data_IF_033259363510
#
_entry.id   IF_033259363510
#
_cell.length_a   1.000
_cell.length_b   1.000
_cell.length_c   1.000
_cell.angle_alpha   90.00
_cell.angle_beta   90.00
_cell.angle_gamma   90.00
#
_symmetry.space_group_name_H-M   'P 1'
#
loop_
_entity.id
_entity.type
_entity.pdbx_description
1 polymer ?
#
# COMPACT_ATOMS: atom_id res chain seq x y z
N UNK A 1 1.81 13.78 -9.10
CA UNK A 1 0.86 13.92 -7.99
C UNK A 1 1.22 12.93 -7.14
N UNK A 2 2.10 12.61 -6.03
CA UNK A 2 2.25 11.56 -5.16
C UNK A 2 0.70 11.26 -4.45
N UNK A 3 0.60 9.77 -5.56
CA UNK A 3 -0.72 9.53 -4.42
C UNK A 3 -0.82 9.47 -2.92
N UNK A 4 -1.75 9.60 -2.38
CA UNK A 4 -2.17 9.70 -1.02
C UNK A 4 -1.71 8.40 -0.04
N UNK A 5 -1.66 7.54 -0.74
CA UNK A 5 -1.31 6.10 0.26
C UNK A 5 -0.99 6.59 1.39
N UNK A 6 0.52 6.88 1.24
CA UNK A 6 1.33 7.47 2.70
C UNK A 6 0.94 7.54 3.80
N UNK A 7 -0.34 9.11 3.60
CA UNK A 7 -1.05 9.43 4.57
C UNK A 7 -1.97 8.53 5.14
N UNK A 8 -2.51 7.74 4.82
CA UNK A 8 -3.24 6.28 5.13
C UNK A 8 -2.63 5.38 5.86
N UNK A 9 -1.37 5.25 5.64
CA UNK A 9 -0.55 4.53 6.24
C UNK A 9 -0.48 4.87 7.46
N UNK A 10 -0.02 6.25 7.78
CA UNK A 10 0.69 7.12 8.82
C UNK A 10 -0.72 7.26 9.71
N UNK A 11 -1.85 8.05 9.36
CA UNK A 11 -2.84 8.26 10.02
C UNK A 11 -4.32 7.31 10.09
N UNK A 12 -4.24 6.35 9.28
CA UNK A 12 -5.24 5.17 10.01
C UNK A 12 -4.66 4.34 11.36
N UNK A 13 -6.03 4.22 11.81
CA UNK A 13 -6.02 3.44 12.78
C UNK A 13 -6.38 2.25 12.36
N UNK A 14 -6.77 0.96 11.10
CA UNK A 14 -7.23 0.24 10.25
C UNK A 14 -5.21 -0.67 10.54
N UNK A 15 -5.75 -2.16 10.94
CA UNK A 15 -5.10 -2.94 10.84
C UNK A 15 -4.45 -3.55 9.69
N UNK A 16 -5.48 -3.36 8.40
CA UNK A 16 -5.20 -4.07 7.20
C UNK A 16 -5.79 -2.47 6.02
N UNK A 17 -5.24 -2.44 5.14
CA UNK A 17 -5.89 -1.27 4.28
C UNK A 17 -5.56 -1.41 2.60
N UNK A 18 -6.22 -1.10 2.08
CA UNK A 18 -6.71 -2.17 0.66
C UNK A 18 -6.51 -0.90 -0.59
N UNK A 19 -5.78 -0.73 -1.53
CA UNK A 19 -5.41 -0.02 -2.54
C UNK A 19 -5.69 -0.21 -4.03
N UNK A 20 -7.09 -0.13 -4.57
CA UNK A 20 -6.76 -0.19 -5.78
C UNK A 20 -5.96 0.57 -6.91
N UNK A 21 -4.74 0.00 -7.50
CA UNK A 21 -3.94 0.53 -8.47
C UNK A 21 -3.74 0.20 -9.68
N UNK A 22 -3.41 0.93 -11.00
CA UNK A 22 -3.37 0.89 -12.52
C UNK A 22 -1.88 -0.12 -12.15
N UNK A 23 -1.68 -1.11 -12.93
CA UNK A 23 -0.28 -1.72 -13.65
C UNK A 23 0.80 -1.47 -13.31
N UNK A 24 1.00 -0.17 -14.23
CA UNK A 24 2.38 0.34 -13.90
C UNK A 24 2.49 1.21 -13.04
N UNK A 25 1.81 1.43 -12.06
CA UNK A 25 1.92 1.89 -10.44
C UNK A 25 2.52 1.23 -9.40
N UNK A 26 2.79 -0.21 -9.67
CA UNK A 26 2.99 -0.83 -8.64
C UNK A 26 4.49 -0.45 -7.78
N UNK A 27 5.35 0.28 -8.42
CA UNK A 27 6.24 0.82 -7.96
C UNK A 27 6.42 1.84 -6.95
N UNK A 28 4.92 2.89 -7.09
CA UNK A 28 4.72 3.27 -5.97
C UNK A 28 4.08 2.45 -4.78
N UNK A 29 3.19 1.21 -4.81
CA UNK A 29 3.42 0.54 -3.41
C UNK A 29 4.59 0.13 -2.66
N UNK A 30 5.64 -0.08 -3.61
CA UNK A 30 7.32 -0.62 -3.14
C UNK A 30 7.64 0.56 -2.32
N UNK A 31 7.80 1.82 -2.89
CA UNK A 31 8.48 3.12 -2.61
C UNK A 31 7.66 3.28 -1.07
N UNK A 32 5.77 3.17 -0.78
CA UNK A 32 5.42 3.64 0.62
C UNK A 32 5.80 2.23 1.57
N UNK A 33 5.67 1.40 1.66
CA UNK A 33 6.29 0.37 2.29
C UNK A 33 7.17 0.79 2.97
N UNK A 34 8.10 0.75 1.99
CA UNK A 34 10.11 1.23 2.11
C UNK A 34 9.96 2.46 3.13
N UNK A 35 9.05 3.01 2.64
CA UNK A 35 9.05 4.71 3.30
C UNK A 35 8.21 4.67 4.84
N UNK A 36 7.58 3.74 4.89
CA UNK A 36 6.28 3.86 5.61
C UNK A 36 6.56 2.74 7.21
N UNK A 37 7.33 2.93 8.27
CA UNK A 37 7.89 1.33 8.77
C UNK A 37 6.85 1.10 9.50
N UNK A 38 6.64 -0.44 9.82
CA UNK A 38 5.37 -0.80 10.85
C UNK A 38 4.06 -1.32 9.64
N UNK A 39 4.49 -1.47 8.25
CA UNK A 39 3.52 -2.36 7.65
C UNK A 39 4.20 -3.16 6.67
N UNK A 40 3.27 -4.42 6.82
CA UNK A 40 3.59 -5.24 5.50
C UNK A 40 3.21 -5.00 4.14
N UNK A 41 3.47 -5.45 2.77
CA UNK A 41 2.94 -5.45 1.96
C UNK A 41 2.52 -6.76 1.07
N UNK A 42 1.48 -6.87 0.75
CA UNK A 42 1.25 -7.55 -0.50
C UNK A 42 0.47 -7.32 -1.48
N UNK A 43 0.65 -7.85 -2.75
CA UNK A 43 0.28 -7.13 -3.96
C UNK A 43 -0.48 -8.18 -4.65
N UNK A 44 -1.94 -8.31 -5.15
CA UNK A 44 -2.45 -9.02 -5.39
C UNK A 44 -2.96 -8.27 -6.80
N UNK A 45 -2.08 -9.59 -8.28
CA UNK A 45 -2.75 -8.99 -9.52
C UNK A 45 -3.80 -9.77 -9.89
N UNK A 46 -4.42 -8.67 -10.79
CA UNK A 46 -5.64 -8.79 -11.44
C UNK A 46 -5.29 -8.38 -12.98
N UNK A 47 -6.40 -9.16 -13.62
CA UNK A 47 -5.83 -8.64 -15.38
C UNK A 47 -6.41 -7.18 -15.52
N UNK A 48 -6.94 -6.22 -15.06
CA UNK A 48 -6.37 -4.93 -15.30
C UNK A 48 -6.04 -4.08 -13.91
N UNK A 49 -5.62 -4.25 -12.73
CA UNK A 49 -5.37 -3.33 -11.71
C UNK A 49 -4.44 -4.58 -11.05
N UNK A 50 -3.78 -3.79 -9.86
CA UNK A 50 -3.43 -4.59 -8.87
C UNK A 50 -3.87 -3.99 -7.81
N UNK A 51 -4.43 -5.12 -6.44
CA UNK A 51 -4.92 -4.85 -5.36
C UNK A 51 -3.26 -4.61 -4.42
N UNK A 52 -2.92 -3.57 -3.72
CA UNK A 52 -1.80 -3.63 -2.97
C UNK A 52 -2.54 -3.76 -1.56
N UNK A 53 -1.84 -4.84 -0.50
CA UNK A 53 -2.68 -4.95 0.70
C UNK A 53 -1.58 -4.82 1.70
N UNK A 54 -1.62 -3.49 2.26
CA UNK A 54 -0.97 -2.88 3.48
C UNK A 54 -1.58 -3.79 4.82
N UNK A 55 -0.53 -4.21 5.56
CA UNK A 55 -1.20 -4.61 7.26
C UNK A 55 -0.08 -4.02 8.31
N UNK A 56 -0.45 -4.08 9.23
CA UNK A 56 0.05 -3.06 10.35
C UNK A 56 1.49 -4.54 10.45
N UNK A 57 2.05 -4.26 10.74
CA UNK A 57 3.32 -5.19 11.58
C UNK A 57 3.19 -5.13 13.08
N UNK A 58 2.67 -5.30 13.94
CA UNK A 58 2.23 -5.73 15.68
C UNK A 58 3.83 -5.72 16.03
N UNK A 59 4.63 -4.59 16.42
CA UNK A 59 5.58 -4.88 16.89
C UNK A 59 5.95 -5.16 17.82
#
# INVERSE_FOLDING_TARGET
MGLEIGWYLRLSRAIRLEFLIKKDARGVLEDQVATVSGWGLEVVEHPDHLVGIFTRTPA
#
